data_IF_328056527165
#
_entry.id   IF_328056527165
#
_cell.length_a   1.000
_cell.length_b   1.000
_cell.length_c   1.000
_cell.angle_alpha   90.00
_cell.angle_beta   90.00
_cell.angle_gamma   90.00
#
_symmetry.space_group_name_H-M   'P 1'
#
loop_
_entity.id
_entity.type
_entity.pdbx_description
1 polymer ?
#
# COMPACT_ATOMS: atom_id res chain seq x y z
N UNK A 1 0.38 -29.31 -28.81
CA UNK A 1 0.40 -28.51 -28.12
C UNK A 1 -0.30 -29.48 -26.45
N UNK A 2 0.05 -30.01 -25.64
CA UNK A 2 -0.36 -31.21 -24.99
C UNK A 2 -0.44 -30.35 -23.35
N UNK A 3 -1.89 -30.05 -23.36
CA UNK A 3 -2.72 -29.38 -21.70
C UNK A 3 -1.91 -29.91 -21.13
N UNK A 4 -1.38 -29.44 -20.16
CA UNK A 4 -0.83 -29.79 -18.54
C UNK A 4 -2.26 -30.07 -17.64
N UNK A 5 -2.32 -31.59 -16.78
CA UNK A 5 -3.37 -31.78 -16.44
C UNK A 5 -3.25 -31.05 -14.97
N UNK A 6 -4.17 -30.95 -14.33
CA UNK A 6 -4.20 -29.95 -13.17
C UNK A 6 -3.42 -31.35 -12.34
N UNK A 7 -2.86 -30.50 -11.33
CA UNK A 7 -1.78 -31.09 -10.08
C UNK A 7 -2.92 -31.13 -9.29
N UNK A 8 -3.83 -32.36 -8.75
CA UNK A 8 -4.72 -32.86 -7.95
C UNK A 8 -3.78 -33.50 -6.96
N UNK A 9 -4.49 -32.82 -5.96
CA UNK A 9 -3.60 -33.46 -4.67
C UNK A 9 -3.82 -34.71 -4.70
N UNK A 10 -2.31 -36.04 -5.09
CA UNK A 10 -2.56 -37.16 -4.86
C UNK A 10 -1.78 -37.56 -3.42
N UNK A 11 -3.04 -38.13 -2.86
CA UNK A 11 -2.00 -38.31 -1.53
C UNK A 11 -1.01 -39.57 -1.57
N UNK A 12 -0.61 -39.77 -0.04
CA UNK A 12 0.91 -40.45 0.18
C UNK A 12 0.79 -41.77 -0.72
N UNK A 13 1.76 -41.96 -1.28
CA UNK A 13 2.19 -43.26 -1.95
C UNK A 13 2.61 -44.47 -0.94
N UNK A 14 2.59 -45.67 -1.55
CA UNK A 14 3.33 -46.85 -1.03
C UNK A 14 5.17 -46.61 -0.74
N UNK A 15 5.80 -45.37 -1.45
CA UNK A 15 6.87 -45.36 -1.25
C UNK A 15 7.15 -44.01 -0.49
N UNK A 16 7.66 -43.87 0.79
CA UNK A 16 7.86 -42.92 1.41
C UNK A 16 9.03 -41.97 0.84
N UNK A 17 9.99 -42.23 0.42
CA UNK A 17 10.82 -41.75 -0.44
C UNK A 17 10.43 -40.90 -1.46
N UNK A 18 9.44 -41.91 -2.77
CA UNK A 18 8.98 -40.48 -3.37
C UNK A 18 8.09 -39.96 -2.82
N UNK A 19 7.61 -39.83 -1.75
CA UNK A 19 6.80 -39.11 -1.30
C UNK A 19 7.38 -38.06 -0.79
N UNK A 20 8.34 -38.07 -0.24
CA UNK A 20 9.39 -36.99 0.34
C UNK A 20 10.36 -35.72 -0.64
N UNK A 21 10.89 -36.92 -2.29
CA UNK A 21 11.28 -36.23 -2.96
C UNK A 21 10.44 -35.34 -4.02
N UNK A 22 8.91 -35.75 -3.91
CA UNK A 22 7.69 -35.09 -4.39
C UNK A 22 7.78 -33.47 -3.68
N UNK A 23 7.63 -34.05 -2.34
CA UNK A 23 7.40 -32.80 -1.65
C UNK A 23 8.74 -31.48 -1.42
N UNK A 24 9.76 -32.23 -1.59
CA UNK A 24 10.63 -30.98 -1.58
C UNK A 24 11.05 -30.73 -3.54
N UNK A 25 10.30 -31.06 -4.40
CA UNK A 25 10.06 -30.68 -5.31
C UNK A 25 8.93 -29.37 -5.06
N UNK A 26 7.88 -30.10 -5.08
CA UNK A 26 6.58 -29.16 -4.35
C UNK A 26 7.15 -27.30 -3.84
N UNK A 27 8.18 -28.20 -2.62
CA UNK A 27 8.45 -26.59 -1.90
C UNK A 27 9.42 -25.38 -2.76
N UNK A 28 10.41 -26.35 -3.77
CA UNK A 28 11.16 -25.82 -4.34
C UNK A 28 10.48 -24.71 -5.40
N UNK A 29 9.47 -25.41 -6.02
CA UNK A 29 8.63 -24.71 -7.03
C UNK A 29 7.66 -23.54 -6.35
N UNK A 30 7.36 -24.02 -4.89
CA UNK A 30 6.55 -22.92 -4.68
C UNK A 30 7.17 -21.55 -3.70
N UNK A 31 8.57 -22.25 -3.58
CA UNK A 31 9.67 -21.04 -3.44
C UNK A 31 9.81 -20.17 -4.48
N UNK A 32 10.48 -20.74 -5.61
CA UNK A 32 10.84 -19.87 -6.86
C UNK A 32 9.36 -19.02 -7.19
N UNK A 33 7.79 -19.64 -7.25
CA UNK A 33 7.01 -18.93 -7.35
C UNK A 33 6.86 -17.33 -6.12
N UNK A 34 7.38 -17.75 -5.17
CA UNK A 34 7.17 -16.91 -4.08
C UNK A 34 8.34 -15.61 -4.66
N UNK A 35 9.42 -16.10 -5.05
CA UNK A 35 10.42 -15.49 -5.17
C UNK A 35 10.01 -14.40 -6.44
N UNK A 36 9.24 -14.58 -7.56
CA UNK A 36 8.88 -14.34 -8.66
C UNK A 36 7.81 -13.19 -7.98
N UNK A 37 6.77 -13.90 -7.34
CA UNK A 37 5.88 -12.84 -6.89
C UNK A 37 6.24 -11.90 -6.69
N UNK A 38 7.36 -11.98 -5.45
CA UNK A 38 7.98 -10.71 -4.81
C UNK A 38 8.30 -9.59 -5.30
N UNK A 39 9.24 -10.01 -6.43
CA UNK A 39 9.89 -9.44 -8.11
C UNK A 39 8.70 -8.46 -8.67
N UNK A 40 7.98 -9.40 -8.42
CA UNK A 40 6.72 -8.78 -10.14
C UNK A 40 5.59 -7.84 -8.99
N UNK A 41 5.08 -8.41 -7.86
CA UNK A 41 3.96 -7.27 -7.63
C UNK A 41 4.03 -5.94 -7.72
N UNK A 42 5.39 -5.55 -7.02
CA UNK A 42 5.80 -3.73 -6.95
C UNK A 42 5.65 -3.27 -8.58
N UNK A 43 5.80 -3.93 -9.26
CA UNK A 43 5.86 -3.13 -10.72
C UNK A 43 4.34 -3.56 -10.91
N UNK A 44 3.47 -4.56 -11.04
CA UNK A 44 1.99 -4.44 -11.08
C UNK A 44 1.31 -2.87 -10.01
N UNK A 45 1.81 -3.45 -9.33
CA UNK A 45 0.94 -2.39 -8.03
C UNK A 45 1.56 -0.70 -8.92
N UNK A 46 2.60 -0.58 -9.79
CA UNK A 46 3.20 0.63 -9.67
C UNK A 46 2.62 1.09 -10.62
N UNK A 47 1.98 -0.27 -12.45
CA UNK A 47 1.58 0.06 -13.51
C UNK A 47 0.26 0.21 -13.42
N UNK A 48 -0.48 0.08 -12.10
CA UNK A 48 -1.68 0.46 -11.76
C UNK A 48 -2.04 2.05 -11.19
N UNK A 49 -0.93 2.16 -10.36
CA UNK A 49 -1.35 3.37 -10.00
C UNK A 49 -0.95 4.94 -10.94
N UNK A 50 0.22 4.23 -12.38
CA UNK A 50 0.57 5.42 -13.14
C UNK A 50 -1.11 5.03 -14.21
N UNK A 51 -1.96 4.45 -13.77
CA UNK A 51 -3.08 4.27 -15.14
C UNK A 51 -4.05 5.23 -14.45
N UNK A 52 -3.65 5.52 -13.58
CA UNK A 52 -5.17 6.61 -12.96
C UNK A 52 -5.22 7.57 -13.38
N UNK A 53 -6.28 8.27 -14.26
CA UNK A 53 -6.25 9.52 -14.55
C UNK A 53 -7.20 10.27 -14.26
N UNK A 54 -7.74 10.26 -13.13
CA UNK A 54 -9.26 11.28 -12.72
C UNK A 54 -8.70 10.98 -11.08
N UNK A 55 -9.32 12.08 -10.46
CA UNK A 55 -9.09 12.32 -8.72
C UNK A 55 -9.79 11.17 -8.20
N UNK A 56 -11.17 10.81 -8.66
CA UNK A 56 -12.22 9.99 -8.73
C UNK A 56 -11.33 8.38 -8.12
N UNK A 57 -10.90 8.17 -8.95
CA UNK A 57 -9.59 6.87 -9.49
C UNK A 57 -9.18 6.61 -8.11
N UNK A 58 -8.29 7.64 -7.47
CA UNK A 58 -7.77 7.70 -6.60
C UNK A 58 -8.68 6.98 -5.25
N UNK A 59 -10.05 7.34 -5.39
CA UNK A 59 -10.98 6.99 -4.34
C UNK A 59 -11.60 5.87 -4.28
N UNK A 60 -11.57 5.27 -5.74
CA UNK A 60 -12.51 4.07 -5.96
C UNK A 60 -11.38 2.63 -6.47
N UNK A 61 -10.41 2.82 -7.08
CA UNK A 61 -9.47 1.65 -7.99
C UNK A 61 -9.27 0.97 -6.70
N UNK A 62 -9.47 -0.11 -6.54
CA UNK A 62 -8.93 -1.24 -5.40
C UNK A 62 -7.46 -1.97 -6.44
N UNK A 63 -6.55 -1.91 -5.59
CA UNK A 63 -5.45 -2.35 -5.80
C UNK A 63 -5.61 -3.62 -5.34
N UNK A 64 -5.88 -4.76 -6.19
CA UNK A 64 -5.68 -6.16 -6.02
C UNK A 64 -5.50 -6.55 -4.32
N UNK A 65 -6.25 -7.25 -3.69
CA UNK A 65 -6.17 -8.43 -2.45
C UNK A 65 -7.23 -9.36 -1.79
N UNK A 66 -8.49 -9.43 -2.75
CA UNK A 66 -9.74 -10.07 -2.22
C UNK A 66 -9.94 -9.04 -1.15
N UNK A 67 -9.74 -7.63 -0.83
CA UNK A 67 -9.53 -6.49 -0.27
C UNK A 67 -9.94 -5.51 -1.06
N UNK A 68 -10.54 -4.77 -0.99
CA UNK A 68 -10.50 -3.43 -1.73
C UNK A 68 -9.80 -2.32 -1.10
N UNK A 69 -8.25 -2.29 -1.19
CA UNK A 69 -7.45 -1.05 -1.09
C UNK A 69 -8.18 -0.01 -1.65
N UNK A 70 -8.12 1.11 -1.06
CA UNK A 70 -7.09 2.67 -1.93
C UNK A 70 -5.96 2.98 -2.19
N UNK A 71 -5.85 3.58 -3.01
CA UNK A 71 -4.54 4.58 -2.81
C UNK A 71 -3.99 4.76 -2.23
N UNK A 72 -4.54 5.82 -0.68
CA UNK A 72 -4.17 6.33 -0.06
C UNK A 72 -4.13 5.49 1.45
N UNK A 73 -4.96 4.04 1.14
CA UNK A 73 -4.58 3.46 2.74
C UNK A 73 -3.47 2.47 2.12
N UNK A 74 -3.16 2.32 1.11
CA UNK A 74 -1.70 1.87 1.17
C UNK A 74 -0.53 2.44 1.50
N UNK A 75 -1.14 3.97 1.23
CA UNK A 75 -0.16 4.72 1.37
C UNK A 75 -0.26 5.24 3.09
N UNK A 76 -0.87 5.16 3.85
CA UNK A 76 -1.21 5.13 4.89
C UNK A 76 -0.66 3.93 6.19
N UNK A 77 -0.98 2.87 5.63
CA UNK A 77 -0.49 1.16 6.07
C UNK A 77 1.44 1.47 5.82
N UNK A 78 1.53 2.23 4.47
CA UNK A 78 3.32 2.36 4.60
C UNK A 78 4.37 3.36 5.55
N UNK A 79 3.32 4.26 5.34
CA UNK A 79 3.65 5.22 6.79
C UNK A 79 3.59 4.96 7.96
N UNK A 80 2.41 3.95 8.35
CA UNK A 80 2.80 3.31 9.42
C UNK A 80 3.49 2.73 9.97
N UNK A 81 4.16 1.71 9.23
CA UNK A 81 5.27 0.56 8.61
C UNK A 81 6.88 1.48 9.20
N UNK A 82 6.84 2.81 9.09
CA UNK A 82 7.71 3.44 9.63
C UNK A 82 9.15 3.63 8.23
N UNK A 83 8.67 3.42 7.02
CA UNK A 83 10.09 3.49 6.20
C UNK A 83 10.28 4.99 5.80
N UNK A 84 11.17 5.39 6.39
CA UNK A 84 11.98 6.83 6.24
C UNK A 84 12.37 6.89 4.47
N UNK A 85 12.20 6.40 3.59
CA UNK A 85 11.84 6.20 2.07
C UNK A 85 10.18 6.88 1.74
N UNK A 86 9.46 6.48 2.34
CA UNK A 86 7.95 5.89 1.96
C UNK A 86 7.78 7.62 2.90
N UNK A 87 8.75 8.09 3.79
CA UNK A 87 7.96 9.35 4.77
C UNK A 87 8.59 10.07 4.15
N UNK A 88 9.94 10.29 3.75
CA UNK A 88 10.72 11.19 3.00
C UNK A 88 9.82 11.76 1.45
N UNK A 89 9.24 10.50 0.80
CA UNK A 89 8.70 10.88 -0.37
C UNK A 89 7.39 11.79 -0.40
N UNK A 90 6.46 10.91 0.80
CA UNK A 90 5.48 11.67 1.29
C UNK A 90 5.42 13.52 1.75
N UNK A 91 6.89 13.75 2.64
CA UNK A 91 6.92 14.71 2.81
C UNK A 91 7.34 15.51 1.83
N UNK A 92 8.00 15.34 0.59
CA UNK A 92 8.37 16.09 -0.31
C UNK A 92 7.06 15.94 -1.31
N UNK A 93 6.21 15.06 -1.58
CA UNK A 93 4.93 15.32 -2.03
C UNK A 93 4.02 16.84 -1.67
N UNK A 94 4.06 16.77 0.04
CA UNK A 94 3.50 17.80 0.81
C UNK A 94 3.80 18.86 0.70
N UNK A 95 5.05 19.04 0.73
CA UNK A 95 6.07 20.12 0.60
C UNK A 95 6.17 20.96 -0.53
N UNK A 96 5.93 19.91 -1.41
CA UNK A 96 6.27 20.85 -2.96
C UNK A 96 5.94 21.63 -3.78
N UNK A 97 5.77 23.39 -4.36
CA UNK A 97 5.42 23.98 -4.80
C UNK A 97 3.47 23.78 -5.16
N UNK A 98 3.67 22.29 -5.72
CA UNK A 98 2.01 21.95 -6.46
C UNK A 98 1.00 21.35 -5.20
N UNK A 99 1.61 21.24 -3.86
CA UNK A 99 0.32 21.01 -3.23
C UNK A 99 0.00 22.46 -2.10
N UNK A 100 0.64 23.39 -2.65
CA UNK A 100 -0.28 25.05 -2.33
C UNK A 100 -1.78 24.88 -1.73
N UNK A 101 -2.60 24.33 -3.25
CA UNK A 101 -3.63 24.80 -2.84
C UNK A 101 -4.81 23.37 -2.10
N UNK A 102 -3.80 22.52 -2.46
CA UNK A 102 -4.13 20.95 -0.88
C UNK A 102 -4.03 21.96 0.03
N UNK A 103 -2.99 22.71 0.80
CA UNK A 103 -2.60 23.03 2.12
C UNK A 103 -3.83 24.62 2.21
N UNK A 104 -4.15 25.20 1.21
CA UNK A 104 -5.65 26.03 1.32
C UNK A 104 -6.11 25.65 1.75
N UNK A 105 -6.77 24.83 0.73
CA UNK A 105 -8.28 24.02 1.11
C UNK A 105 -8.66 22.92 2.63
N UNK A 106 -7.12 22.26 2.88
CA UNK A 106 -6.85 21.92 4.42
C UNK A 106 -7.18 22.65 5.41
N UNK A 107 -6.41 24.28 5.26
CA UNK A 107 -6.57 24.85 6.36
C UNK A 107 -7.91 25.50 6.77
N UNK A 108 -8.57 26.32 5.42
CA UNK A 108 -9.44 25.95 5.33
C UNK A 108 -11.07 25.78 6.02
N UNK A 109 -11.26 24.54 5.64
CA UNK A 109 -11.50 23.16 6.04
C UNK A 109 -11.55 23.44 7.81
N UNK A 110 -9.99 22.85 8.57
CA UNK A 110 -9.39 22.88 9.49
C UNK A 110 -9.78 24.01 10.27
N UNK A 111 -9.70 25.03 9.69
CA UNK A 111 -10.05 26.13 10.44
C UNK A 111 -11.41 26.72 10.50
N UNK A 112 -11.79 26.05 9.76
CA UNK A 112 -13.90 25.72 10.09
C UNK A 112 -14.07 25.46 11.31
N UNK A 113 -13.42 23.79 11.06
CA UNK A 113 -14.30 22.66 12.01
C UNK A 113 -13.32 22.51 13.40
N UNK A 114 -12.42 23.49 13.67
CA UNK A 114 -11.78 23.82 14.86
C UNK A 114 -11.30 25.05 15.36
N UNK A 115 -11.92 25.78 14.61
CA UNK A 115 -12.20 27.43 15.08
C UNK A 115 -11.52 27.96 16.56
N UNK A 116 -12.59 27.23 17.34
CA UNK A 116 -12.38 27.50 18.79
C UNK A 116 -11.18 27.19 19.33
N UNK A 117 -10.91 25.82 19.21
CA UNK A 117 -9.99 25.25 19.70
C UNK A 117 -8.68 25.92 18.98
N UNK A 118 -8.72 25.94 17.76
CA UNK A 118 -7.06 26.73 17.53
C UNK A 118 -6.80 28.17 17.80
N UNK A 119 -8.51 29.23 18.01
CA UNK A 119 -8.60 30.76 18.96
C UNK A 119 -7.73 30.53 20.18
N UNK A 120 -8.14 29.40 21.10
CA UNK A 120 -7.97 29.51 22.62
C UNK A 120 -6.60 28.67 22.64
N UNK A 121 -5.80 27.92 21.84
CA UNK A 121 -4.48 27.52 21.47
C UNK A 121 -3.61 28.88 21.34
N UNK A 122 -3.90 29.21 20.29
CA UNK A 122 -2.89 30.65 19.28
C UNK A 122 -2.79 31.36 20.40
N UNK A 123 -3.97 32.02 20.57
CA UNK A 123 -4.11 33.35 21.01
C UNK A 123 -4.28 33.44 22.85
N UNK A 124 -4.44 32.51 23.83
CA UNK A 124 -4.22 32.29 25.14
C UNK A 124 -3.04 32.17 25.35
N UNK A 125 -2.37 31.58 24.60
CA UNK A 125 -0.94 31.11 24.67
C UNK A 125 0.30 31.97 24.41
N UNK A 126 -0.09 32.69 23.11
CA UNK A 126 0.14 34.52 23.12
C UNK A 126 0.27 35.67 24.10
N UNK A 127 -0.83 35.32 24.91
CA UNK A 127 -1.07 36.16 26.37
C UNK A 127 -0.19 35.94 27.27
N UNK A 128 0.29 34.79 27.19
CA UNK A 128 0.85 33.52 28.61
C UNK A 128 2.31 33.96 28.42
N UNK A 129 3.20 34.88 27.54
CA UNK A 129 4.20 34.93 27.29
C UNK A 129 4.59 36.64 27.31
N UNK A 130 3.65 37.32 27.63
CA UNK A 130 3.60 38.93 28.13
C UNK A 130 3.42 39.17 29.34
#
# INVERSE_FOLDING_TARGET
>A
MNARQPVGYFGPTSSPCADAERWEDEQEAAQAMREVAERQAPLIVLQRLQAMKQPADWSKDCICTGKLWAPFEILDAAMESGDDATLSAVAELLTSPHAAKLHQVLATWFGQKHALDIYHEEVVQAHAHV
#
